data_IF_635571486437
#
_entry.id   IF_635571486437
#
_cell.length_a   1.000
_cell.length_b   1.000
_cell.length_c   1.000
_cell.angle_alpha   90.00
_cell.angle_beta   90.00
_cell.angle_gamma   90.00
#
_symmetry.space_group_name_H-M   'P 1'
#
loop_
_entity.id
_entity.type
_entity.pdbx_description
1 polymer ?
#
# COMPACT_ATOMS: atom_id res chain seq x y z
N UNK A 1 -21.41 -1.36 1.01
CA UNK A 1 -20.18 -0.61 -0.21
C UNK A 1 -20.33 -0.95 -1.51
N UNK A 2 -20.18 -0.65 -2.26
CA UNK A 2 -20.56 -0.99 -3.99
C UNK A 2 -19.56 -1.42 -4.39
N UNK A 3 -19.56 -2.66 -5.42
CA UNK A 3 -18.20 -3.58 -5.50
C UNK A 3 -17.54 -2.30 -6.45
N UNK A 4 -16.30 -2.62 -7.02
CA UNK A 4 -15.53 -2.14 -7.93
C UNK A 4 -14.62 -0.39 -7.82
N UNK A 5 -15.40 0.10 -5.82
CA UNK A 5 -14.89 1.37 -6.04
C UNK A 5 -13.56 1.08 -4.94
N UNK A 6 -12.95 2.18 -4.55
CA UNK A 6 -11.66 2.82 -3.96
C UNK A 6 -12.29 3.52 -2.59
N UNK A 7 -12.57 2.91 -1.51
CA UNK A 7 -12.85 3.49 -0.42
C UNK A 7 -12.08 3.48 0.44
N UNK A 8 -11.92 5.07 1.59
CA UNK A 8 -10.94 5.42 2.08
C UNK A 8 -11.10 5.52 3.04
N UNK A 9 -10.85 5.33 4.72
CA UNK A 9 -11.05 5.54 6.15
C UNK A 9 -10.28 5.77 6.90
N UNK A 10 -10.36 7.35 7.39
CA UNK A 10 -9.80 7.57 8.46
C UNK A 10 -9.69 6.73 9.85
N UNK A 11 -8.92 6.39 10.38
CA UNK A 11 -9.27 5.51 11.90
C UNK A 11 -8.68 6.34 13.07
N UNK A 12 -9.71 6.33 14.01
CA UNK A 12 -9.24 7.03 14.94
C UNK A 12 -8.49 6.26 15.72
N UNK A 13 -7.24 6.89 17.06
CA UNK A 13 -6.91 6.25 17.65
C UNK A 13 -7.33 5.36 18.90
N UNK A 14 -7.27 4.40 18.96
CA UNK A 14 -5.82 3.56 19.13
C UNK A 14 -4.91 3.22 17.70
N UNK A 15 -6.11 2.94 16.73
CA UNK A 15 -5.78 1.95 15.84
C UNK A 15 -4.62 1.92 15.23
N UNK A 16 -4.04 0.63 14.81
CA UNK A 16 -2.40 0.43 14.14
C UNK A 16 -2.03 1.10 12.88
N UNK A 17 -3.19 1.22 12.35
CA UNK A 17 -3.68 2.09 11.00
C UNK A 17 -4.20 3.36 11.27
N UNK A 18 -3.57 4.10 10.59
CA UNK A 18 -4.36 5.81 10.40
C UNK A 18 -5.09 5.60 9.43
N UNK A 19 -5.23 5.27 8.38
CA UNK A 19 -5.54 5.19 7.00
C UNK A 19 -5.71 3.88 6.76
N UNK A 20 -7.15 3.26 6.45
CA UNK A 20 -7.49 2.30 5.32
C UNK A 20 -8.25 2.42 3.92
N UNK A 21 -7.10 2.15 3.03
CA UNK A 21 -8.36 2.11 2.14
C UNK A 21 -8.69 0.52 1.46
N UNK A 22 -9.88 0.50 1.42
CA UNK A 22 -10.34 -1.07 0.73
C UNK A 22 -11.28 -1.17 -0.45
N UNK A 23 -10.73 -1.66 -1.34
CA UNK A 23 -11.12 -2.29 -2.61
C UNK A 23 -11.94 -3.50 -3.00
N UNK A 24 -13.49 -3.73 -3.44
CA UNK A 24 -13.97 -5.16 -3.20
C UNK A 24 -14.05 -5.23 -4.87
N UNK A 25 -13.50 -6.28 -5.84
CA UNK A 25 -13.68 -6.10 -6.93
C UNK A 25 -14.86 -7.39 -7.33
N UNK A 26 -15.28 -7.03 -8.31
CA UNK A 26 -16.14 -8.30 -8.65
C UNK A 26 -15.75 -7.99 -9.98
N UNK A 27 -15.74 -9.36 -10.79
CA UNK A 27 -15.77 -9.64 -12.87
C UNK A 27 -17.30 -9.11 -12.82
N UNK A 28 -17.28 -8.64 -13.83
CA UNK A 28 -18.81 -8.42 -14.59
C UNK A 28 -19.25 -9.23 -15.17
N UNK A 29 -18.18 -10.28 -15.70
CA UNK A 29 -19.07 -11.40 -16.51
C UNK A 29 -18.89 -12.91 -15.83
N UNK A 30 -18.24 -12.95 -14.81
CA UNK A 30 -18.09 -13.54 -13.95
C UNK A 30 -18.60 -14.55 -12.76
N UNK A 31 -19.23 -15.44 -12.44
CA UNK A 31 -19.99 -15.80 -11.05
C UNK A 31 -19.12 -16.06 -9.95
N UNK A 32 -18.05 -15.11 -9.52
CA UNK A 32 -16.61 -15.33 -8.96
C UNK A 32 -17.27 -14.71 -7.54
N UNK A 33 -16.79 -15.09 -6.42
CA UNK A 33 -17.54 -14.02 -5.24
C UNK A 33 -16.41 -13.05 -5.34
N UNK A 34 -17.15 -11.97 -5.02
CA UNK A 34 -16.04 -10.71 -4.74
C UNK A 34 -14.40 -10.46 -4.03
N UNK A 35 -13.79 -10.34 -4.57
CA UNK A 35 -12.28 -10.30 -3.54
C UNK A 35 -11.53 -8.97 -3.63
N UNK A 36 -11.77 -9.04 -2.20
CA UNK A 36 -11.30 -8.26 -1.07
C UNK A 36 -9.76 -7.28 -0.80
N UNK A 37 -9.30 -6.41 -1.34
CA UNK A 37 -7.53 -6.27 -1.22
C UNK A 37 -7.87 -5.18 0.12
N UNK A 38 -6.64 -4.51 0.61
CA UNK A 38 -6.54 -3.81 1.67
C UNK A 38 -5.28 -2.76 1.18
N UNK A 39 -5.33 -1.71 1.39
CA UNK A 39 -4.20 -1.05 1.38
C UNK A 39 -3.74 -0.16 2.83
N UNK A 40 -3.04 -0.34 3.57
CA UNK A 40 -2.91 0.00 5.22
C UNK A 40 -1.94 1.37 5.42
N UNK A 41 -2.25 2.70 6.00
CA UNK A 41 -1.57 3.27 6.14
C UNK A 41 -0.87 3.04 8.12
N UNK A 42 0.33 2.66 8.43
CA UNK A 42 0.86 2.61 9.79
C UNK A 42 0.42 3.91 10.53
N UNK A 43 -0.32 3.69 11.49
CA UNK A 43 -0.21 5.30 12.41
C UNK A 43 1.27 5.62 13.17
N UNK A 44 1.54 6.55 13.11
CA UNK A 44 2.77 7.17 14.07
C UNK A 44 2.69 6.64 14.75
N UNK A 45 3.16 5.50 15.67
CA UNK A 45 3.30 5.07 16.80
C UNK A 45 4.42 4.71 17.47
N UNK A 46 4.89 4.46 18.56
CA UNK A 46 6.18 4.49 18.87
C UNK A 46 7.23 3.49 18.62
N UNK A 47 8.19 3.81 18.33
CA UNK A 47 9.49 2.86 18.44
C UNK A 47 9.85 1.86 19.65
N UNK A 48 8.59 0.93 19.43
CA UNK A 48 8.85 -0.63 19.93
C UNK A 48 9.82 -1.79 19.39
N UNK A 49 9.95 -1.37 17.78
CA UNK A 49 10.24 -2.12 17.04
C UNK A 49 11.45 -1.45 15.78
N UNK A 50 11.86 -0.41 16.01
CA UNK A 50 13.29 0.08 14.74
C UNK A 50 12.48 0.85 14.10
N UNK A 51 11.06 0.62 13.52
CA UNK A 51 10.52 1.43 12.60
C UNK A 51 9.72 2.44 12.66
N UNK A 52 10.58 3.95 12.31
CA UNK A 52 9.76 5.27 12.60
C UNK A 52 9.62 5.79 11.15
N UNK A 53 8.45 5.60 10.77
CA UNK A 53 7.88 5.88 9.79
C UNK A 53 6.29 5.52 9.55
N UNK A 54 5.36 6.47 8.57
CA UNK A 54 4.07 6.43 7.73
C UNK A 54 4.52 4.96 6.92
N UNK A 55 4.76 3.84 7.10
CA UNK A 55 4.28 2.68 6.11
C UNK A 55 3.60 2.21 5.43
N UNK A 56 3.09 2.00 3.90
CA UNK A 56 2.33 1.63 3.43
C UNK A 56 2.29 0.18 3.25
N UNK A 57 1.28 -0.75 3.66
CA UNK A 57 1.44 -2.15 3.25
C UNK A 57 0.24 -2.10 2.61
N UNK A 58 0.30 -3.58 2.07
CA UNK A 58 -1.27 -4.13 1.33
C UNK A 58 -1.57 -5.40 1.56
N UNK A 59 -2.81 -5.84 1.77
CA UNK A 59 -3.02 -7.08 2.26
C UNK A 59 -3.60 -7.62 1.33
N UNK A 60 -3.29 -8.78 0.52
CA UNK A 60 -3.37 -9.12 -0.78
C UNK A 60 -4.80 -10.46 -0.43
N UNK A 61 -5.73 -10.68 -1.46
CA UNK A 61 -6.80 -11.85 -0.78
C UNK A 61 -5.70 -12.98 -0.20
N UNK A 62 -5.98 -14.00 0.17
CA UNK A 62 -5.61 -15.18 0.10
C UNK A 62 -3.82 -15.16 0.96
N UNK A 63 -3.41 -13.53 0.98
CA UNK A 63 -2.24 -13.72 1.85
C UNK A 63 -2.38 -13.50 3.64
N UNK A 64 -1.90 -14.37 4.24
CA UNK A 64 -1.62 -14.24 5.43
C UNK A 64 -1.13 -12.74 6.24
N UNK A 65 -0.87 -12.10 5.87
CA UNK A 65 0.70 -11.34 6.17
C UNK A 65 0.75 -10.45 5.47
N UNK A 66 1.17 -9.05 5.82
CA UNK A 66 0.88 -7.62 4.81
C UNK A 66 1.94 -7.56 4.40
N UNK A 67 1.98 -7.67 3.21
CA UNK A 67 3.48 -7.17 2.02
C UNK A 67 3.87 -5.23 1.84
N UNK A 68 4.44 -4.95 1.76
CA UNK A 68 5.17 -3.56 1.62
C UNK A 68 4.44 -3.08 0.36
N UNK A 69 4.05 -1.79 -0.14
CA UNK A 69 3.37 -1.61 -1.17
C UNK A 69 4.31 -1.44 -2.33
N UNK A 70 5.73 -1.29 -2.01
CA UNK A 70 6.90 -1.40 -3.15
C UNK A 70 6.88 -2.74 -4.00
N UNK A 71 7.37 -3.51 -2.50
CA UNK A 71 7.54 -4.83 -2.88
C UNK A 71 6.38 -5.15 -3.85
N UNK A 72 4.94 -5.17 -3.61
CA UNK A 72 3.57 -5.11 -4.63
C UNK A 72 4.34 -4.56 -6.01
N UNK A 73 4.81 -3.73 -6.09
CA UNK A 73 4.92 -2.93 -7.39
C UNK A 73 6.25 -3.59 -8.34
N UNK A 74 7.12 -4.37 -7.83
CA UNK A 74 8.31 -4.76 -8.42
C UNK A 74 8.06 -6.26 -8.24
N UNK A 75 7.27 -6.91 -7.60
CA UNK A 75 6.51 -8.24 -7.76
C UNK A 75 5.95 -7.92 -9.78
N UNK A 76 5.34 -7.19 -9.69
CA UNK A 76 4.10 -6.78 -10.87
C UNK A 76 5.15 -6.47 -12.40
N UNK A 77 6.27 -6.20 -11.82
CA UNK A 77 7.55 -5.75 -13.12
C UNK A 77 8.01 -4.22 -13.00
N UNK A 78 7.33 -3.22 -12.00
CA UNK A 78 8.03 -2.45 -11.67
C UNK A 78 9.27 -2.48 -10.84
N UNK A 79 10.60 -2.17 -11.35
CA UNK A 79 11.76 -2.77 -10.80
C UNK A 79 12.15 -1.56 -10.42
N UNK A 80 11.69 -0.44 -11.58
CA UNK A 80 12.20 1.20 -11.04
C UNK A 80 11.57 1.99 -9.74
N UNK A 81 12.44 2.47 -8.92
CA UNK A 81 11.08 3.28 -7.88
C UNK A 81 11.30 4.55 -8.54
N UNK A 82 11.63 5.22 -9.65
CA UNK A 82 10.98 6.01 -10.33
C UNK A 82 10.02 5.49 -11.38
N UNK A 83 9.42 4.69 -12.06
CA UNK A 83 8.84 4.01 -12.69
C UNK A 83 7.33 4.03 -11.30
N UNK A 84 7.78 3.12 -10.15
CA UNK A 84 6.50 2.93 -8.94
C UNK A 84 6.10 4.59 -8.60
N UNK A 85 7.08 5.13 -8.41
CA UNK A 85 6.96 6.64 -8.25
C UNK A 85 5.79 7.55 -8.74
N UNK A 86 5.95 7.41 -10.16
CA UNK A 86 5.29 7.92 -11.49
C UNK A 86 4.01 7.25 -11.10
N UNK A 87 3.67 6.21 -11.04
CA UNK A 87 2.37 5.51 -11.17
C UNK A 87 1.14 5.84 -9.71
N UNK A 88 2.22 6.08 -8.46
CA UNK A 88 1.20 6.95 -7.23
C UNK A 88 1.52 8.66 -7.21
N UNK A 89 2.64 8.66 -7.72
CA UNK A 89 2.76 10.21 -7.26
C UNK A 89 2.49 10.84 -9.29
N UNK A 90 1.77 11.75 -9.33
CA UNK A 90 1.33 12.03 -10.20
C UNK A 90 2.47 13.51 -11.04
N UNK A 91 2.68 14.29 -9.87
CA UNK A 91 3.80 15.20 -9.77
C UNK A 91 4.77 15.15 -8.39
N UNK A 92 6.07 15.20 -9.04
CA UNK A 92 7.00 14.65 -8.28
C UNK A 92 7.87 16.64 -7.70
N UNK A 93 7.35 17.25 -8.15
CA UNK A 93 7.33 18.87 -7.26
C UNK A 93 6.42 19.16 -5.57
N UNK A 94 5.59 17.40 -6.15
CA UNK A 94 4.92 17.74 -4.36
C UNK A 94 5.78 17.07 -3.65
N UNK A 95 6.92 17.79 -2.80
CA UNK A 95 7.93 17.16 -1.62
C UNK A 95 6.95 16.54 -0.72
N UNK A 96 5.94 17.47 -0.04
CA UNK A 96 5.02 16.29 0.96
C UNK A 96 4.21 14.98 0.78
N UNK A 97 4.36 14.28 -0.46
CA UNK A 97 3.46 13.27 -0.81
C UNK A 97 5.02 12.55 -0.85
N UNK A 98 6.10 12.70 -1.54
CA UNK A 98 7.49 12.34 -1.98
C UNK A 98 7.93 11.96 -0.61
N UNK A 99 7.59 12.66 0.45
CA UNK A 99 8.55 12.62 1.93
C UNK A 99 7.42 11.62 2.37
N UNK A 100 6.62 11.30 2.10
CA UNK A 100 5.54 10.45 2.73
C UNK A 100 5.79 8.75 2.55
N UNK A 101 6.40 8.84 0.91
CA UNK A 101 6.44 7.45 0.14
C UNK A 101 7.76 7.02 0.36
N UNK A 102 8.87 7.98 0.80
CA UNK A 102 10.51 7.98 1.67
C UNK A 102 10.84 6.26 1.89
N UNK A 103 9.76 6.19 3.36
CA UNK A 103 9.80 5.16 4.39
C UNK A 103 9.35 3.92 4.02
N UNK A 104 8.24 3.77 2.95
CA UNK A 104 8.10 2.69 2.48
C UNK A 104 9.00 2.17 1.13
N UNK A 105 10.14 3.06 0.67
CA UNK A 105 10.88 2.58 0.08
C UNK A 105 12.00 2.16 0.23
N UNK A 106 12.32 2.51 1.57
CA UNK A 106 13.82 2.00 2.46
C UNK A 106 13.13 1.00 2.39
N UNK A 107 11.99 1.11 3.27
CA UNK A 107 11.65 -0.51 3.58
C UNK A 107 11.90 -1.57 2.76
N UNK A 108 11.79 -1.38 1.50
CA UNK A 108 11.75 -1.86 0.19
C UNK A 108 13.21 -2.60 -0.29
N UNK A 109 13.94 -1.72 0.03
CA UNK A 109 15.46 -1.77 -0.45
C UNK A 109 15.93 -2.70 -0.43
N UNK A 110 16.03 -3.99 0.07
CA UNK A 110 16.42 -5.15 0.38
C UNK A 110 16.17 -5.77 -1.24
N UNK A 111 14.40 -5.75 -1.76
CA UNK A 111 13.99 -7.11 -3.09
C UNK A 111 14.59 -5.79 -4.04
N UNK A 112 15.84 -5.51 -4.98
CA UNK A 112 15.90 -4.81 -5.87
C UNK A 112 15.24 -5.38 -7.48
N UNK A 113 14.73 -6.44 -7.05
CA UNK A 113 14.64 -7.65 -8.84
C UNK A 113 13.20 -7.48 -8.55
N UNK A 114 12.78 -8.45 -9.84
CA UNK A 114 11.18 -9.31 -9.62
C UNK A 114 11.71 -10.76 -9.17
N UNK A 115 12.38 -11.14 -9.59
CA UNK A 115 12.50 -12.91 -8.52
C UNK A 115 13.57 -12.51 -7.53
#
# INVERSE_FOLDING_TARGET
MSTNHVYVFKQSRPNKYSFVAEVRSMAESQNRPPSTMFVRMLSRASSKWGFSGRYIRATLPYIRTEIPIIIVFRALGFVSDKDILQHICYDFSDTQMMELLRPSLEEAFVIQNQE
#
